data_IF_858271274992
#
_entry.id   IF_858271274992
#
_cell.length_a   1.000
_cell.length_b   1.000
_cell.length_c   1.000
_cell.angle_alpha   90.00
_cell.angle_beta   90.00
_cell.angle_gamma   90.00
#
_symmetry.space_group_name_H-M   'P 1'
#
loop_
_entity.id
_entity.type
_entity.pdbx_description
1 polymer ?
#
# COMPACT_ATOMS: atom_id res chain seq x y z
N UNK A 1 -10.92 -18.40 2.34
CA UNK A 1 -9.96 -17.80 2.63
C UNK A 1 -8.61 -18.67 1.84
N UNK A 2 -8.44 -17.23 1.13
CA UNK A 2 -7.44 -17.38 0.60
C UNK A 2 -5.98 -16.36 1.25
N UNK A 3 -5.04 -16.94 1.78
CA UNK A 3 -4.00 -16.04 2.76
C UNK A 3 -2.77 -16.69 2.13
N UNK A 4 -2.16 -15.48 1.55
CA UNK A 4 -0.61 -15.84 1.00
C UNK A 4 -0.21 -14.70 -0.49
N UNK A 5 -1.77 -15.55 -1.34
CA UNK A 5 -0.89 -15.17 -3.12
C UNK A 5 -1.57 -13.77 -3.40
N UNK A 6 -2.66 -12.96 -2.25
CA UNK A 6 -3.39 -11.99 -2.40
C UNK A 6 -2.64 -10.28 -2.80
N UNK A 7 -1.63 -10.53 -1.57
CA UNK A 7 -0.81 -9.27 -1.25
C UNK A 7 0.44 -8.99 -1.91
N UNK A 8 0.71 -10.22 -3.02
CA UNK A 8 2.03 -10.00 -3.88
C UNK A 8 2.18 -9.19 -4.47
N UNK A 9 1.22 -8.97 -5.75
CA UNK A 9 0.91 -8.59 -6.62
C UNK A 9 0.50 -7.23 -6.27
N UNK A 10 0.01 -6.69 -5.36
CA UNK A 10 0.10 -5.21 -4.66
C UNK A 10 1.25 -4.55 -4.03
N UNK A 11 2.10 -5.25 -3.52
CA UNK A 11 3.87 -4.97 -3.34
C UNK A 11 4.19 -4.88 -4.05
N UNK A 12 4.47 -6.04 -5.56
CA UNK A 12 4.71 -5.65 -6.53
C UNK A 12 5.08 -4.08 -7.01
N UNK A 13 3.38 -4.02 -7.22
CA UNK A 13 3.00 -2.44 -7.88
C UNK A 13 3.17 -1.40 -6.84
N UNK A 14 3.01 -1.57 -5.51
CA UNK A 14 4.02 -0.23 -4.59
C UNK A 14 5.41 -0.25 -4.82
N UNK A 15 5.84 -1.21 -4.89
CA UNK A 15 7.49 -0.74 -5.06
C UNK A 15 7.85 -0.44 -6.61
N UNK A 16 7.00 -0.93 -7.48
CA UNK A 16 7.58 0.21 -8.91
C UNK A 16 7.16 1.24 -8.51
N UNK A 17 6.11 1.86 -7.68
CA UNK A 17 5.38 3.65 -8.19
C UNK A 17 6.02 4.14 -6.83
N UNK A 18 5.61 3.37 -5.65
CA UNK A 18 5.90 4.23 -4.55
C UNK A 18 7.23 3.79 -4.13
N UNK A 19 7.79 3.12 -3.29
CA UNK A 19 8.78 2.67 -3.68
C UNK A 19 10.19 2.95 -4.31
N UNK A 20 9.99 3.75 -5.57
CA UNK A 20 10.85 4.37 -6.25
C UNK A 20 11.21 5.76 -5.93
N UNK A 21 10.15 6.32 -5.55
CA UNK A 21 9.67 7.43 -5.02
C UNK A 21 10.40 7.86 -3.45
N UNK A 22 10.66 6.72 -2.76
CA UNK A 22 10.41 6.81 -1.00
C UNK A 22 11.67 7.75 -1.25
N UNK A 23 12.06 8.96 -0.04
CA UNK A 23 13.21 9.55 -0.10
C UNK A 23 13.65 8.90 1.59
N UNK A 24 13.50 7.79 1.99
CA UNK A 24 13.51 7.01 3.65
C UNK A 24 14.22 5.83 3.04
N UNK A 25 13.72 5.54 1.54
CA UNK A 25 14.30 4.12 0.44
C UNK A 25 15.93 4.04 1.21
N UNK A 26 16.40 2.64 1.76
CA UNK A 26 17.78 2.55 2.10
C UNK A 26 18.48 1.77 0.86
N UNK A 27 20.22 2.32 0.65
CA UNK A 27 20.57 1.80 -0.37
C UNK A 27 20.61 0.57 -0.29
N UNK A 28 20.08 -0.21 -1.86
CA UNK A 28 19.85 -1.59 -2.09
C UNK A 28 18.42 -2.65 -1.60
N UNK A 29 17.50 -1.65 -0.85
CA UNK A 29 16.17 -1.50 -1.08
C UNK A 29 15.94 -1.43 -1.77
N UNK A 30 13.97 -1.62 -2.44
CA UNK A 30 13.28 -2.84 -1.16
C UNK A 30 13.85 -4.26 -1.04
N UNK A 31 13.43 -5.15 -0.22
CA UNK A 31 12.96 -4.63 0.55
C UNK A 31 13.92 -3.54 2.25
N UNK A 32 13.02 -2.80 2.52
CA UNK A 32 13.29 -2.00 3.87
C UNK A 32 13.96 -2.40 4.74
N UNK A 33 13.02 -3.45 5.56
CA UNK A 33 13.32 -3.74 6.58
C UNK A 33 13.97 -4.69 6.87
N UNK A 34 14.96 -5.79 6.09
CA UNK A 34 16.28 -6.42 5.99
C UNK A 34 17.68 -5.26 6.05
N UNK A 35 17.06 -3.97 5.70
CA UNK A 35 18.17 -3.32 5.57
C UNK A 35 17.97 -1.87 6.88
N UNK A 36 17.01 -2.66 7.83
CA UNK A 36 17.30 -1.72 9.09
C UNK A 36 16.35 -0.82 9.26
N UNK A 37 15.07 -0.63 8.03
CA UNK A 37 14.61 0.07 7.91
C UNK A 37 12.73 -0.14 8.47
N UNK A 38 12.24 0.17 9.57
CA UNK A 38 10.81 0.05 9.64
C UNK A 38 9.59 0.41 8.93
N UNK A 39 9.53 0.06 7.34
CA UNK A 39 9.03 0.65 6.31
C UNK A 39 7.44 0.10 6.92
N UNK A 40 6.69 1.44 6.58
CA UNK A 40 5.29 1.87 6.83
C UNK A 40 4.39 0.89 5.56
N UNK A 41 4.92 0.77 4.79
CA UNK A 41 4.04 -0.33 3.74
C UNK A 41 4.31 -1.70 3.99
N UNK A 42 6.15 -2.13 4.48
CA UNK A 42 6.21 -3.47 4.72
C UNK A 42 5.02 -3.89 5.57
N UNK A 43 5.14 -3.17 6.98
CA UNK A 43 4.68 -3.28 7.89
C UNK A 43 2.87 -3.15 8.06
N UNK A 44 2.49 -2.59 7.25
CA UNK A 44 0.93 -2.68 6.88
C UNK A 44 0.39 -3.15 5.76
N UNK A 45 0.72 -3.75 4.96
CA UNK A 45 0.47 -3.82 3.73
C UNK A 45 -0.98 -4.18 3.70
N UNK A 46 -1.41 -4.92 4.35
CA UNK A 46 -2.77 -5.78 4.54
C UNK A 46 -4.03 -4.48 5.14
N UNK A 47 -3.31 -3.71 5.94
CA UNK A 47 -4.37 -2.72 6.31
C UNK A 47 -4.31 -1.72 5.30
N UNK A 48 -3.38 -1.34 4.74
CA UNK A 48 -3.19 -0.49 3.31
C UNK A 48 -4.26 -0.40 2.20
N UNK A 49 -3.95 -1.90 1.83
CA UNK A 49 -4.97 -2.64 0.63
C UNK A 49 -6.52 -2.65 1.07
N UNK A 50 -6.67 -2.88 2.68
CA UNK A 50 -8.18 -2.79 3.13
C UNK A 50 -8.75 -1.37 3.08
N UNK A 51 -7.50 -0.17 3.66
CA UNK A 51 -8.18 0.97 3.76
C UNK A 51 -8.61 1.52 2.41
N UNK A 52 -7.67 0.93 0.99
CA UNK A 52 -8.34 1.48 -0.13
C UNK A 52 -9.72 0.74 -0.34
N UNK A 53 -10.07 -0.26 -0.43
CA UNK A 53 -10.98 -1.15 -0.70
C UNK A 53 -12.43 -0.53 -0.23
N UNK A 54 -12.04 0.05 1.27
CA UNK A 54 -13.43 0.15 1.88
C UNK A 54 -13.73 1.81 1.22
N UNK A 55 -12.58 2.57 0.37
CA UNK A 55 -13.18 3.68 0.25
C UNK A 55 -13.32 3.54 -1.61
N UNK A 56 -14.42 4.67 -1.94
CA UNK A 56 -14.79 4.83 -3.18
C UNK A 56 -15.24 6.31 -3.85
N UNK A 57 -13.83 7.01 -3.92
CA UNK A 57 -14.25 8.25 -4.30
C UNK A 57 -13.37 8.53 -5.24
N UNK A 58 -13.54 9.69 -5.81
CA UNK A 58 -12.37 10.54 -7.04
C UNK A 58 -12.31 11.61 -6.30
N UNK A 59 -12.11 12.05 -5.06
CA UNK A 59 -10.91 12.69 -4.28
C UNK A 59 -10.42 11.82 -2.96
N UNK A 60 -9.17 12.45 -3.00
CA UNK A 60 -7.83 11.70 -2.04
C UNK A 60 -8.43 11.96 -0.39
N UNK A 61 -9.32 13.42 -0.17
CA UNK A 61 -9.84 13.30 1.21
C UNK A 61 -10.07 12.26 1.88
N UNK A 62 -10.78 11.54 1.57
CA UNK A 62 -11.55 10.13 2.11
C UNK A 62 -10.88 8.97 2.34
N UNK A 63 -9.61 8.96 1.31
CA UNK A 63 -8.64 7.66 1.72
C UNK A 63 -7.63 8.25 2.55
N UNK A 64 -7.61 9.73 2.21
CA UNK A 64 -6.48 10.48 3.37
C UNK A 64 -6.84 9.99 4.77
N UNK A 65 -8.25 10.09 5.03
CA UNK A 65 -9.08 10.07 6.41
C UNK A 65 -8.96 8.62 7.05
N UNK A 66 -8.96 7.93 5.89
CA UNK A 66 -9.13 5.90 6.22
C UNK A 66 -7.77 5.80 6.60
N UNK A 67 -6.73 6.33 5.82
CA UNK A 67 -5.58 5.89 5.90
C UNK A 67 -4.92 6.83 7.02
N UNK A 68 -5.38 7.36 7.69
CA UNK A 68 -4.89 7.92 9.30
C UNK A 68 -5.89 7.61 10.38
N UNK A 69 -7.01 6.82 10.07
CA UNK A 69 -7.94 6.60 10.83
C UNK A 69 -7.59 4.61 11.24
N UNK A 70 -7.16 3.94 10.12
CA UNK A 70 -6.94 2.30 9.98
C UNK A 70 -5.83 2.05 10.21
N UNK A 71 -4.97 2.80 9.40
CA UNK A 71 -3.92 1.93 9.54
C UNK A 71 -2.48 2.87 10.78
N UNK A 72 -2.49 3.94 9.63
CA UNK A 72 -1.22 4.83 10.83
C UNK A 72 -2.09 5.02 12.39
N UNK A 73 -3.54 4.65 13.00
CA UNK A 73 -3.91 4.78 14.33
C UNK A 73 -2.97 3.43 14.77
N UNK A 74 -2.67 1.83 14.06
CA UNK A 74 -2.56 1.37 14.77
C UNK A 74 -0.67 1.07 14.09
N UNK A 75 -0.63 1.53 13.57
CA UNK A 75 0.82 1.23 13.19
C UNK A 75 1.75 1.47 14.27
N UNK A 76 2.49 0.34 14.73
CA UNK A 76 3.88 -0.04 15.33
C UNK A 76 5.07 1.47 15.13
N UNK A 77 4.86 2.09 14.40
CA UNK A 77 6.29 3.20 14.01
C UNK A 77 5.54 4.21 14.99
N UNK A 78 4.10 4.55 14.65
CA UNK A 78 3.32 5.63 15.42
C UNK A 78 3.89 6.64 16.65
N UNK A 79 4.36 5.90 17.83
CA UNK A 79 5.09 6.39 18.69
C UNK A 79 6.85 6.27 18.66
N UNK A 80 7.16 6.21 17.54
CA UNK A 80 8.83 6.40 17.01
C UNK A 80 9.16 7.78 16.28
N UNK A 81 10.15 7.87 16.01
CA UNK A 81 10.68 9.31 15.48
C UNK A 81 11.04 8.61 13.73
N UNK A 82 9.90 7.85 13.51
CA UNK A 82 9.98 7.32 12.52
C UNK A 82 8.58 7.06 11.73
N UNK A 83 7.78 8.19 12.39
CA UNK A 83 6.35 8.61 12.01
C UNK A 83 6.01 10.37 12.10
N UNK A 84 6.15 11.19 11.42
CA UNK A 84 5.62 10.72 9.82
C UNK A 84 6.33 10.08 8.73
N UNK A 85 5.73 8.96 8.34
CA UNK A 85 7.01 8.34 7.21
C UNK A 85 6.50 8.53 6.07
N UNK A 86 7.09 7.94 5.24
CA UNK A 86 7.02 9.08 3.83
C UNK A 86 5.89 8.29 3.04
N UNK A 87 4.99 7.03 4.08
CA UNK A 87 3.98 6.90 2.65
C UNK A 87 3.05 7.90 3.41
N UNK A 88 3.18 8.87 3.95
CA UNK A 88 1.85 9.90 4.43
C UNK A 88 1.42 10.91 3.02
N UNK A 89 2.67 11.56 2.32
CA UNK A 89 2.73 12.17 1.34
C UNK A 89 2.60 11.50 -0.23
N UNK A 90 3.04 10.02 0.07
CA UNK A 90 3.05 9.24 -1.13
C UNK A 90 1.64 8.37 -1.34
N UNK A 91 0.54 8.40 -0.52
CA UNK A 91 -0.68 7.88 -0.31
C UNK A 91 -1.46 7.72 -1.38
N UNK A 92 -1.36 9.15 -2.44
CA UNK A 92 -2.00 8.99 -3.99
C UNK A 92 -1.36 8.12 -4.74
N UNK A 93 0.18 7.75 -4.91
CA UNK A 93 0.46 6.79 -5.51
C UNK A 93 0.34 5.33 -4.61
N UNK A 94 0.19 5.30 -3.62
CA UNK A 94 -0.25 4.06 -3.66
C UNK A 94 -1.88 3.29 -3.43
N UNK A 95 -2.84 4.58 -3.42
CA UNK A 95 -3.90 4.25 -3.99
C UNK A 95 -4.02 4.13 -5.15
N UNK A 96 -3.49 4.58 -6.08
CA UNK A 96 -3.14 4.44 -7.73
C UNK A 96 -3.04 2.93 -7.92
N UNK A 97 -1.56 2.86 -6.74
CA UNK A 97 -0.99 1.11 -7.28
C UNK A 97 -2.18 0.38 -6.93
N UNK A 98 -2.22 0.17 -5.64
CA UNK A 98 -3.64 -0.69 -5.33
C UNK A 98 -4.85 -0.43 -6.43
N UNK A 99 -5.64 -0.14 -6.82
CA UNK A 99 -6.65 0.37 -7.91
C UNK A 99 -6.44 0.00 -9.02
N UNK A 100 -5.12 0.00 -9.43
CA UNK A 100 -4.77 -0.70 -11.07
C UNK A 100 -4.39 -2.19 -10.76
N UNK A 101 -4.05 -2.66 -9.85
CA UNK A 101 -3.67 -4.14 -9.43
C UNK A 101 -5.63 -4.46 -9.23
N UNK A 102 -6.65 -3.70 -8.93
CA UNK A 102 -7.42 -4.05 -8.94
C UNK A 102 -8.21 -3.99 -9.81
N UNK A 103 -8.38 -3.25 -10.97
CA UNK A 103 -8.65 -2.90 -12.36
C UNK A 103 -8.02 -4.30 -13.14
N UNK A 104 -6.92 -4.66 -13.15
CA UNK A 104 -6.07 -5.95 -13.70
C UNK A 104 -7.26 -6.83 -13.45
N UNK A 105 -7.31 -7.58 -12.07
CA UNK A 105 -7.83 -8.64 -11.29
C UNK A 105 -9.84 -8.76 -12.04
N UNK A 106 -10.34 -7.39 -11.76
CA UNK A 106 -11.38 -7.30 -12.46
C UNK A 106 -11.35 -7.96 -13.83
N UNK A 107 -10.79 -7.07 -14.83
CA UNK A 107 -10.39 -7.71 -16.36
C UNK A 107 -10.04 -8.94 -16.78
N UNK A 108 -9.44 -9.33 -15.47
CA UNK A 108 -8.98 -11.05 -15.35
C UNK A 108 -10.11 -12.04 -15.61
N UNK A 109 -11.03 -11.67 -14.12
CA UNK A 109 -12.03 -12.49 -13.41
C UNK A 109 -13.19 -12.60 -15.09
N UNK A 110 -13.36 -11.21 -16.03
CA UNK A 110 -14.44 -11.17 -16.86
C UNK A 110 -14.03 -12.00 -17.99
N UNK A 111 -12.13 -12.05 -18.45
CA UNK A 111 -12.25 -12.55 -19.43
C UNK A 111 -12.07 -13.94 -19.24
N UNK A 112 -11.97 -14.14 -18.25
CA UNK A 112 -11.99 -16.21 -17.53
C UNK A 112 -13.95 -16.67 -17.34
N UNK A 113 -14.46 -15.86 -17.26
CA UNK A 113 -15.80 -16.22 -17.58
C UNK A 113 -16.53 -16.49 -19.05
N UNK A 114 -15.92 -16.17 -19.70
CA UNK A 114 -16.36 -15.95 -21.16
C UNK A 114 -15.70 -17.41 -22.36
N UNK A 115 -15.37 -18.46 -21.33
CA UNK A 115 -14.75 -19.76 -22.00
C UNK A 115 -15.49 -21.02 -21.37
#
# INVERSE_FOLDING_TARGET
>A
MYEGTDLEEYMVEIRDRVCSRCIERPPGGPPCQPLGKRCGVEVNLRELVEAVHQEHSNWMEPYIERFHEDVCAHCVNRPTSQCPCALDYLLLLAVEAIEDVDQRRGKSAMQGAET
#
